data_IF_918317752983
#
_entry.id   IF_918317752983
#
_cell.length_a   1.000
_cell.length_b   1.000
_cell.length_c   1.000
_cell.angle_alpha   90.00
_cell.angle_beta   90.00
_cell.angle_gamma   90.00
#
_symmetry.space_group_name_H-M   'P 1'
#
loop_
_entity.id
_entity.type
_entity.pdbx_description
1 polymer ?
#
# COMPACT_ATOMS: atom_id res chain seq x y z
N UNK A 1 -15.22 -6.77 -21.78
CA UNK A 1 -14.44 -6.24 -22.73
C UNK A 1 -12.95 -6.34 -22.61
N UNK A 2 -12.08 -7.19 -23.35
CA UNK A 2 -10.85 -7.44 -22.72
C UNK A 2 -10.19 -6.32 -23.63
N UNK A 3 -9.96 -5.75 -22.26
CA UNK A 3 -8.60 -4.44 -22.65
C UNK A 3 -7.16 -4.81 -23.01
N UNK A 4 -6.66 -4.66 -23.93
CA UNK A 4 -5.80 -4.88 -24.54
C UNK A 4 -4.48 -4.84 -23.64
N UNK A 5 -3.78 -5.86 -23.26
CA UNK A 5 -2.57 -6.05 -22.67
C UNK A 5 -1.32 -5.03 -22.64
N UNK A 6 -1.27 -4.09 -23.35
CA UNK A 6 -0.42 -3.00 -24.04
C UNK A 6 -0.71 -1.39 -23.59
N UNK A 7 -2.27 -1.13 -22.45
CA UNK A 7 -2.46 -0.11 -22.20
C UNK A 7 -1.70 0.40 -20.60
N UNK A 8 -0.71 1.35 -20.93
CA UNK A 8 0.05 2.24 -19.54
C UNK A 8 -0.94 2.60 -18.61
N UNK A 9 -0.52 2.76 -17.35
CA UNK A 9 -1.52 2.88 -16.32
C UNK A 9 -2.17 4.29 -16.76
N UNK A 10 -1.09 5.27 -17.29
CA UNK A 10 -1.79 6.31 -17.53
C UNK A 10 -2.91 6.59 -18.34
N UNK A 11 -2.81 5.71 -19.08
CA UNK A 11 -4.47 5.47 -20.33
C UNK A 11 -4.94 5.18 -19.50
N UNK A 12 -5.29 4.25 -19.03
CA UNK A 12 -6.62 3.61 -18.36
C UNK A 12 -7.23 4.61 -16.89
N UNK A 13 -5.91 5.27 -16.20
CA UNK A 13 -6.50 6.60 -15.33
C UNK A 13 -6.99 7.39 -16.33
N UNK A 14 -6.73 7.48 -17.18
CA UNK A 14 -7.79 8.93 -18.32
C UNK A 14 -8.49 8.68 -18.51
N UNK A 15 -8.52 7.75 -19.44
CA UNK A 15 -9.99 6.76 -19.70
C UNK A 15 -10.81 6.36 -18.41
N UNK A 16 -10.63 5.82 -17.44
CA UNK A 16 -11.69 6.04 -16.45
C UNK A 16 -11.89 7.19 -15.75
N UNK A 17 -11.51 8.41 -15.77
CA UNK A 17 -11.58 9.70 -15.47
C UNK A 17 -12.43 10.53 -16.29
N UNK A 18 -12.54 10.19 -17.89
CA UNK A 18 -13.27 10.74 -18.72
C UNK A 18 -14.24 10.31 -18.55
N UNK A 19 -14.34 8.79 -18.46
CA UNK A 19 -15.59 8.13 -18.35
C UNK A 19 -16.23 8.58 -17.25
N UNK A 20 -16.29 8.82 -16.25
CA UNK A 20 -16.87 9.23 -14.73
C UNK A 20 -17.31 10.40 -15.13
N UNK A 21 -16.57 11.50 -15.75
CA UNK A 21 -17.47 12.69 -15.97
C UNK A 21 -18.66 12.70 -17.32
N UNK A 22 -18.45 11.89 -18.14
CA UNK A 22 -19.32 11.16 -19.02
C UNK A 22 -20.18 10.68 -18.91
N UNK A 23 -20.26 9.91 -17.56
CA UNK A 23 -21.52 9.81 -16.81
C UNK A 23 -21.85 10.43 -16.07
N UNK A 24 -21.09 11.18 -15.76
CA UNK A 24 -21.96 12.19 -14.75
C UNK A 24 -22.57 13.84 -15.41
N UNK A 25 -22.09 14.09 -16.35
CA UNK A 25 -22.29 14.89 -17.57
C UNK A 25 -24.20 14.19 -17.99
N UNK A 26 -24.26 12.93 -18.47
CA UNK A 26 -25.58 12.50 -18.75
C UNK A 26 -26.29 12.10 -17.52
N UNK A 27 -25.67 11.77 -16.59
CA UNK A 27 -26.73 12.04 -15.51
C UNK A 27 -27.45 13.39 -15.12
N UNK A 28 -26.53 13.84 -15.04
CA UNK A 28 -26.87 15.40 -14.76
C UNK A 28 -28.03 15.96 -15.78
N UNK A 29 -27.59 15.52 -17.30
CA UNK A 29 -29.04 16.00 -18.15
C UNK A 29 -30.27 15.19 -18.40
N UNK A 30 -29.98 14.16 -17.77
CA UNK A 30 -31.38 12.87 -17.06
C UNK A 30 -32.51 13.87 -16.46
N UNK A 31 -31.42 14.44 -15.12
CA UNK A 31 -31.49 14.80 -13.85
C UNK A 31 -32.82 16.27 -14.11
N UNK A 32 -31.22 17.10 -15.11
CA UNK A 32 -32.37 18.18 -15.80
C UNK A 32 -33.64 17.86 -16.53
N UNK A 33 -33.69 17.42 -17.17
CA UNK A 33 -35.01 16.90 -18.10
C UNK A 33 -35.99 16.56 -17.06
N UNK A 34 -35.59 15.64 -16.70
CA UNK A 34 -36.97 15.10 -15.41
C UNK A 34 -37.67 16.43 -14.45
N UNK A 35 -36.35 16.87 -13.99
CA UNK A 35 -36.87 17.87 -13.23
C UNK A 35 -37.71 19.12 -14.04
N UNK A 36 -36.98 19.62 -15.02
CA UNK A 36 -37.61 20.77 -16.38
C UNK A 36 -39.05 20.32 -16.58
N UNK A 37 -39.30 19.19 -16.78
CA UNK A 37 -40.70 18.56 -17.38
C UNK A 37 -42.03 18.73 -16.19
N UNK A 38 -41.07 18.25 -15.33
CA UNK A 38 -42.29 18.27 -14.01
C UNK A 38 -42.46 19.57 -13.47
N UNK A 39 -41.90 20.40 -13.22
CA UNK A 39 -41.63 21.22 -12.44
C UNK A 39 -42.21 22.93 -13.50
N UNK A 40 -41.96 22.74 -14.65
CA UNK A 40 -42.87 23.72 -15.49
C UNK A 40 -43.76 23.44 -15.85
N UNK A 41 -44.26 22.15 -16.12
CA UNK A 41 -45.87 21.54 -16.72
C UNK A 41 -46.44 21.73 -14.83
N UNK A 42 -46.23 21.69 -14.21
CA UNK A 42 -46.99 21.58 -12.70
C UNK A 42 -47.57 22.88 -12.48
N UNK A 43 -46.16 24.14 -12.52
CA UNK A 43 -46.51 25.28 -12.37
C UNK A 43 -47.60 25.85 -13.06
N UNK A 44 -47.63 26.10 -14.78
CA UNK A 44 -48.23 26.13 -15.48
C UNK A 44 -49.41 25.79 -15.70
N UNK A 45 -50.32 24.59 -15.43
CA UNK A 45 -51.20 23.81 -15.05
C UNK A 45 -52.11 24.66 -13.66
N UNK A 46 -51.19 24.95 -12.62
CA UNK A 46 -51.88 25.44 -11.56
C UNK A 46 -52.02 27.04 -11.57
N UNK A 47 -51.14 27.90 -12.59
CA UNK A 47 -51.60 29.07 -12.81
C UNK A 47 -52.72 29.51 -13.98
N UNK A 48 -53.00 28.07 -14.85
CA UNK A 48 -54.42 28.31 -15.55
C UNK A 48 -55.70 27.80 -14.65
N UNK A 49 -55.16 27.36 -13.78
CA UNK A 49 -56.46 27.12 -12.93
C UNK A 49 -57.00 28.16 -12.13
N UNK A 50 -56.37 28.87 -11.84
CA UNK A 50 -55.92 30.27 -10.89
C UNK A 50 -57.18 31.15 -11.92
N UNK A 51 -55.99 31.35 -12.89
CA UNK A 51 -57.16 32.65 -14.06
C UNK A 51 -58.33 32.13 -14.54
N UNK A 52 -58.73 30.76 -14.84
CA UNK A 52 -59.93 30.01 -15.07
C UNK A 52 -60.57 30.72 -14.00
N UNK A 53 -60.30 30.12 -12.33
CA UNK A 53 -61.88 30.60 -11.97
C UNK A 53 -61.63 32.28 -11.81
N UNK A 54 -60.77 33.07 -11.51
CA UNK A 54 -60.91 34.40 -11.97
C UNK A 54 -61.46 34.63 -12.81
N UNK A 55 -61.51 34.46 -14.28
CA UNK A 55 -61.97 34.81 -15.45
C UNK A 55 -63.57 34.50 -15.49
N UNK A 56 -63.67 32.98 -14.93
CA UNK A 56 -65.12 32.55 -14.51
C UNK A 56 -66.18 33.88 -13.81
N UNK A 57 -65.12 34.18 -12.34
CA UNK A 57 -65.97 35.11 -11.52
C UNK A 57 -66.56 36.15 -12.56
N UNK A 58 -65.07 36.85 -13.51
CA UNK A 58 -65.59 38.44 -14.31
C UNK A 58 -66.96 37.36 -15.34
N UNK A 59 -66.35 36.58 -15.71
CA UNK A 59 -67.40 36.42 -16.92
C UNK A 59 -69.19 36.23 -16.44
N UNK A 60 -69.30 35.65 -14.94
CA UNK A 60 -70.72 35.43 -14.65
C UNK A 60 -71.03 36.59 -14.18
N UNK A 61 -70.58 38.01 -13.85
CA UNK A 61 -71.17 39.40 -13.58
C UNK A 61 -71.33 39.69 -14.93
N UNK A 62 -70.76 39.61 -15.81
CA UNK A 62 -71.02 40.16 -17.33
C UNK A 62 -72.53 39.25 -17.60
N UNK A 63 -72.66 38.33 -17.29
CA UNK A 63 -73.80 37.37 -17.98
C UNK A 63 -74.62 38.04 -17.77
N UNK A 64 -74.86 38.49 -15.74
CA UNK A 64 -75.80 39.17 -14.33
C UNK A 64 -76.37 40.00 -15.72
N UNK A 65 -75.36 41.10 -16.10
CA UNK A 65 -75.54 42.45 -16.68
C UNK A 65 -76.68 42.23 -18.25
N UNK A 66 -76.26 41.18 -18.62
CA UNK A 66 -76.63 40.92 -20.09
C UNK A 66 -77.64 39.94 -20.38
N UNK A 67 -77.69 39.28 -19.22
CA UNK A 67 -79.14 37.98 -19.05
C UNK A 67 -79.10 36.88 -20.24
N UNK A 68 -77.89 37.12 -21.32
CA UNK A 68 -77.99 36.09 -21.95
C UNK A 68 -76.36 36.13 -23.01
N UNK A 69 -76.42 35.11 -23.81
CA UNK A 69 -74.61 34.78 -24.00
C UNK A 69 -74.61 35.18 -25.82
N UNK A 70 -76.05 35.49 -26.28
CA UNK A 70 -76.71 35.94 -27.22
C UNK A 70 -75.65 37.29 -28.44
N UNK A 71 -75.74 38.46 -26.96
CA UNK A 71 -74.77 39.53 -27.40
C UNK A 71 -73.51 39.46 -27.83
N UNK A 72 -72.75 38.25 -27.29
CA UNK A 72 -71.46 37.46 -27.61
C UNK A 72 -71.02 36.77 -28.29
N UNK A 73 -71.89 35.80 -28.59
CA UNK A 73 -72.85 35.18 -29.99
C UNK A 73 -72.53 35.98 -31.35
N UNK A 74 -73.23 36.90 -31.56
CA UNK A 74 -73.59 37.69 -32.77
C UNK A 74 -72.14 38.94 -32.80
N UNK A 75 -71.55 38.89 -32.17
CA UNK A 75 -70.53 39.85 -32.29
C UNK A 75 -69.33 38.87 -32.88
N UNK A 76 -68.93 37.43 -32.29
CA UNK A 76 -68.01 36.82 -32.61
C UNK A 76 -68.31 36.02 -34.34
N UNK A 77 -68.96 36.84 -35.21
CA UNK A 77 -69.30 35.97 -36.36
C UNK A 77 -68.51 37.50 -37.56
N UNK A 78 -68.28 38.78 -36.45
CA UNK A 78 -67.39 39.27 -37.23
C UNK A 78 -65.89 39.25 -37.03
N UNK A 79 -65.27 38.70 -38.22
CA UNK A 79 -64.02 38.36 -37.27
C UNK A 79 -62.85 38.92 -37.07
N UNK A 80 -62.42 40.09 -37.65
CA UNK A 80 -61.30 40.83 -37.80
C UNK A 80 -61.55 42.40 -37.00
N UNK A 81 -62.39 42.64 -36.78
CA UNK A 81 -62.32 44.02 -35.65
C UNK A 81 -62.76 43.52 -34.21
N UNK A 82 -63.01 42.83 -33.85
CA UNK A 82 -63.73 42.27 -32.51
C UNK A 82 -62.72 42.17 -31.85
N UNK A 83 -61.53 41.20 -32.38
CA UNK A 83 -59.91 40.91 -31.33
C UNK A 83 -59.57 42.73 -31.17
N UNK A 84 -59.65 43.53 -31.48
CA UNK A 84 -58.51 44.92 -31.12
C UNK A 84 -59.32 45.73 -30.39
N UNK A 85 -60.82 46.30 -31.28
CA UNK A 85 -61.51 47.43 -29.70
C UNK A 85 -62.31 46.96 -28.88
N UNK A 86 -62.80 45.65 -29.24
CA UNK A 86 -64.03 45.28 -27.73
C UNK A 86 -63.61 44.48 -26.66
N UNK A 87 -62.50 44.24 -26.95
CA UNK A 87 -61.51 43.67 -25.23
C UNK A 87 -61.02 45.16 -24.79
N UNK A 88 -60.98 46.42 -25.64
CA UNK A 88 -60.57 47.19 -24.80
C UNK A 88 -62.02 48.07 -24.07
N UNK A 89 -62.80 47.74 -24.53
CA UNK A 89 -64.31 48.50 -24.35
C UNK A 89 -64.85 47.81 -23.05
N UNK A 90 -64.19 45.58 -22.90
CA UNK A 90 -65.09 45.23 -22.14
C UNK A 90 -63.72 45.79 -20.51
N UNK A 91 -62.36 46.16 -21.11
CA UNK A 91 -61.56 46.58 -19.54
C UNK A 91 -62.18 47.77 -19.12
N UNK A 92 -62.95 48.91 -19.58
CA UNK A 92 -63.25 49.75 -18.88
C UNK A 92 -64.46 49.43 -17.88
N UNK A 93 -65.13 48.41 -18.44
CA UNK A 93 -65.59 47.85 -17.76
C UNK A 93 -65.99 47.05 -16.60
N UNK A 94 -64.98 46.38 -16.61
CA UNK A 94 -64.12 45.38 -15.50
C UNK A 94 -63.24 46.44 -14.27
N UNK A 95 -63.76 46.82 -12.97
CA UNK A 95 -63.17 46.81 -12.08
C UNK A 95 -61.31 46.82 -12.09
N UNK A 96 -60.83 47.47 -12.13
CA UNK A 96 -58.92 47.61 -11.93
C UNK A 96 -59.22 46.12 -10.58
N UNK A 97 -58.93 45.08 -10.92
CA UNK A 97 -58.03 44.17 -9.53
C UNK A 97 -57.50 44.92 -8.58
N UNK A 98 -58.20 44.78 -7.15
CA UNK A 98 -57.80 45.48 -6.15
C UNK A 98 -56.35 45.45 -5.64
N UNK A 99 -55.80 44.59 -6.57
CA UNK A 99 -53.94 44.17 -5.91
C UNK A 99 -53.38 44.25 -7.52
N UNK A 100 -52.32 45.86 -6.94
CA UNK A 100 -51.66 46.37 -7.71
C UNK A 100 -50.22 45.26 -8.93
N UNK A 101 -50.28 44.46 -7.78
CA UNK A 101 -48.98 43.50 -8.21
C UNK A 101 -49.15 42.11 -9.76
N UNK A 102 -50.76 42.07 -10.13
CA UNK A 102 -51.28 41.28 -11.09
C UNK A 102 -51.06 41.31 -12.60
N UNK A 103 -50.72 43.18 -12.67
CA UNK A 103 -50.85 43.22 -14.41
C UNK A 103 -49.53 43.50 -14.46
N UNK A 104 -48.19 43.49 -13.64
CA UNK A 104 -46.62 43.33 -14.47
C UNK A 104 -46.60 41.94 -14.76
N UNK A 105 -46.80 41.01 -14.13
CA UNK A 105 -46.45 39.17 -14.77
C UNK A 105 -47.44 38.98 -15.72
N UNK A 106 -48.33 39.21 -16.42
CA UNK A 106 -49.04 38.59 -17.33
C UNK A 106 -49.50 39.53 -18.50
N UNK A 107 -48.46 39.44 -19.84
CA UNK A 107 -48.66 40.05 -21.31
C UNK A 107 -50.33 39.98 -21.44
N UNK A 108 -51.03 40.66 -21.21
CA UNK A 108 -52.57 40.32 -21.94
C UNK A 108 -52.60 39.33 -22.92
N UNK A 109 -51.82 39.47 -24.02
CA UNK A 109 -51.67 38.93 -24.85
C UNK A 109 -51.30 37.41 -24.89
N UNK A 110 -51.01 36.58 -23.97
CA UNK A 110 -51.06 35.16 -23.55
C UNK A 110 -51.86 34.44 -23.91
N UNK A 111 -52.82 34.88 -22.83
CA UNK A 111 -54.29 34.38 -22.32
C UNK A 111 -55.39 34.81 -23.87
N UNK A 112 -55.21 36.05 -24.70
CA UNK A 112 -56.21 36.01 -25.82
C UNK A 112 -56.14 35.00 -26.64
N UNK A 113 -55.51 34.18 -26.86
CA UNK A 113 -55.36 33.58 -27.56
C UNK A 113 -55.98 31.85 -27.61
N UNK A 114 -55.96 31.62 -26.02
CA UNK A 114 -56.10 30.98 -25.31
C UNK A 114 -57.65 30.76 -25.03
N UNK A 115 -58.44 31.58 -24.55
CA UNK A 115 -59.22 32.04 -23.86
C UNK A 115 -60.52 31.43 -24.70
N UNK A 116 -61.59 30.76 -23.95
CA UNK A 116 -62.70 30.41 -24.45
C UNK A 116 -63.75 30.36 -23.90
N UNK A 117 -64.88 30.63 -24.68
CA UNK A 117 -66.03 30.50 -24.25
C UNK A 117 -67.33 29.32 -24.35
N UNK A 118 -68.01 28.80 -23.85
CA UNK A 118 -68.99 27.58 -24.04
C UNK A 118 -70.28 28.33 -22.91
N UNK A 119 -71.48 27.81 -23.72
CA UNK A 119 -72.92 28.05 -23.31
C UNK A 119 -73.10 26.73 -22.73
N UNK A 120 -74.21 26.84 -22.19
CA UNK A 120 -75.04 25.93 -21.08
C UNK A 120 -74.48 24.30 -21.69
N UNK A 121 -74.99 24.55 -22.72
CA UNK A 121 -74.73 23.16 -23.37
C UNK A 121 -73.17 22.59 -23.95
N UNK A 122 -72.40 23.39 -23.52
CA UNK A 122 -71.48 23.36 -24.10
C UNK A 122 -70.62 22.94 -24.82
N UNK A 123 -71.89 24.44 -26.22
CA UNK A 123 -71.55 24.90 -27.47
C UNK A 123 -69.97 25.84 -27.46
N UNK A 124 -69.21 26.32 -28.25
CA UNK A 124 -68.45 27.08 -28.49
C UNK A 124 -69.26 28.69 -28.91
N UNK A 125 -68.84 29.60 -27.26
CA UNK A 125 -69.12 31.13 -28.02
C UNK A 125 -68.43 31.65 -28.58
N UNK A 126 -67.28 31.30 -27.73
CA UNK A 126 -65.66 31.95 -28.06
C UNK A 126 -64.65 31.09 -28.32
N UNK A 127 -63.70 30.96 -29.69
CA UNK A 127 -62.90 30.34 -29.94
C UNK A 127 -63.48 28.68 -30.38
N UNK A 128 -62.59 27.95 -31.39
CA UNK A 128 -63.07 26.90 -32.39
C UNK A 128 -62.71 25.29 -31.72
N UNK A 129 -62.11 25.56 -30.37
CA UNK A 129 -61.70 24.11 -29.34
C UNK A 129 -63.08 23.30 -29.46
N UNK A 130 -63.15 22.24 -29.30
CA UNK A 130 -64.18 21.80 -28.21
C UNK A 130 -63.75 21.63 -27.09
N UNK A 131 -65.24 21.55 -26.34
CA UNK A 131 -65.34 21.66 -24.71
C UNK A 131 -64.17 19.98 -24.28
N UNK A 132 -64.00 19.22 -24.82
CA UNK A 132 -62.87 18.10 -24.51
C UNK A 132 -61.61 17.96 -24.42
N UNK A 133 -61.33 19.15 -25.29
CA UNK A 133 -59.77 19.50 -25.24
C UNK A 133 -59.72 20.76 -24.46
N UNK A 134 -60.48 21.42 -23.90
CA UNK A 134 -60.15 22.44 -23.34
C UNK A 134 -59.95 22.55 -21.67
N UNK A 135 -59.17 22.71 -21.02
CA UNK A 135 -59.17 23.13 -19.21
C UNK A 135 -60.50 24.39 -19.09
N UNK A 136 -61.70 23.55 -18.22
CA UNK A 136 -62.61 24.55 -18.07
C UNK A 136 -63.10 24.34 -16.88
N UNK A 137 -63.55 25.61 -16.24
CA UNK A 137 -64.26 26.05 -14.94
C UNK A 137 -65.45 26.58 -15.30
N UNK A 138 -66.13 26.07 -14.27
CA UNK A 138 -68.24 26.76 -14.46
C UNK A 138 -68.37 27.94 -14.20
N UNK A 139 -69.31 29.02 -15.13
CA UNK A 139 -69.69 29.97 -14.51
C UNK A 139 -71.14 29.65 -14.29
N UNK A 140 -71.09 29.97 -12.80
CA UNK A 140 -71.97 29.95 -12.46
C UNK A 140 -72.45 31.64 -11.54
N UNK A 141 -74.43 31.57 -11.82
CA UNK A 141 -74.93 32.71 -11.41
C UNK A 141 -75.90 32.35 -10.45
N UNK A 142 -76.03 32.87 -9.51
CA UNK A 142 -77.74 32.51 -8.54
C UNK A 142 -77.36 31.23 -8.71
N UNK A 143 -76.48 30.16 -8.48
CA UNK A 143 -76.08 28.62 -8.02
C UNK A 143 -76.90 27.94 -9.24
N UNK A 144 -76.36 28.63 -10.67
CA UNK A 144 -76.89 27.97 -11.38
C UNK A 144 -75.89 27.82 -12.07
N UNK A 145 -75.39 26.57 -13.20
CA UNK A 145 -74.32 26.64 -14.03
C UNK A 145 -75.02 27.59 -15.28
N UNK A 146 -74.53 28.67 -15.67
CA UNK A 146 -75.13 29.68 -17.06
C UNK A 146 -74.15 29.28 -18.62
N UNK A 147 -72.48 28.97 -17.92
CA UNK A 147 -71.41 28.24 -19.20
C UNK A 147 -70.73 28.12 -18.81
N UNK A 148 -69.42 27.99 -19.25
CA UNK A 148 -67.83 27.36 -19.29
C UNK A 148 -67.07 28.49 -19.72
N UNK A 149 -65.97 29.20 -19.05
CA UNK A 149 -64.72 29.50 -19.10
C UNK A 149 -63.32 28.49 -19.72
N UNK A 150 -62.74 28.26 -20.64
CA UNK A 150 -62.04 27.41 -20.97
C UNK A 150 -60.60 28.42 -21.42
N UNK A 151 -59.71 27.46 -20.94
CA UNK A 151 -58.32 27.79 -21.67
C UNK A 151 -58.21 26.54 -22.29
N UNK A 152 -57.32 27.05 -23.77
CA UNK A 152 -56.72 25.85 -24.82
C UNK A 152 -55.41 25.33 -24.01
N UNK A 153 -55.15 24.02 -24.14
CA UNK A 153 -54.31 23.29 -22.94
C UNK A 153 -53.21 23.96 -23.67
N UNK A 154 -52.08 23.85 -22.63
CA UNK A 154 -50.66 24.55 -22.75
C UNK A 154 -49.91 23.22 -23.37
N UNK A 155 -50.72 21.96 -23.50
CA UNK A 155 -49.69 21.15 -24.30
C UNK A 155 -49.92 21.27 -25.82
N UNK A 156 -50.96 21.84 -26.06
CA UNK A 156 -51.28 21.79 -27.67
C UNK A 156 -50.13 23.31 -28.43
N UNK A 157 -50.02 24.32 -28.27
CA UNK A 157 -49.77 25.90 -27.90
C UNK A 157 -48.31 25.44 -27.81
N UNK A 158 -47.57 24.80 -26.53
CA UNK A 158 -46.38 24.49 -26.44
C UNK A 158 -45.48 23.68 -27.40
N UNK A 159 -46.27 22.90 -29.05
CA UNK A 159 -45.37 22.52 -29.54
C UNK A 159 -45.11 23.72 -30.53
N UNK A 160 -45.03 24.80 -31.09
CA UNK A 160 -44.31 25.35 -31.95
C UNK A 160 -42.98 26.06 -31.21
N UNK A 161 -43.62 27.19 -29.91
CA UNK A 161 -42.50 28.05 -29.63
C UNK A 161 -41.64 27.27 -28.40
N UNK A 162 -42.12 26.16 -27.64
CA UNK A 162 -41.26 25.61 -26.72
C UNK A 162 -40.15 25.02 -27.28
N UNK A 163 -39.86 24.45 -28.55
CA UNK A 163 -38.94 23.52 -29.49
C UNK A 163 -38.11 24.37 -29.51
N UNK A 164 -38.23 25.93 -30.06
CA UNK A 164 -36.87 26.70 -30.06
C UNK A 164 -36.46 27.23 -28.34
N UNK A 165 -36.99 27.36 -27.45
CA UNK A 165 -36.58 27.17 -26.12
C UNK A 165 -35.77 26.00 -25.30
N UNK A 166 -36.59 24.99 -25.82
CA UNK A 166 -35.49 23.46 -25.25
C UNK A 166 -35.05 23.57 -26.60
N UNK A 167 -34.63 23.51 -27.56
CA UNK A 167 -33.51 23.51 -28.47
C UNK A 167 -32.26 24.82 -27.84
N UNK A 168 -32.30 25.99 -27.68
CA UNK A 168 -31.19 26.80 -27.16
C UNK A 168 -30.68 26.42 -26.32
N UNK A 169 -31.75 26.03 -24.77
CA UNK A 169 -31.31 25.55 -23.96
C UNK A 169 -30.40 24.21 -23.74
N UNK A 170 -30.67 23.11 -24.82
CA UNK A 170 -30.10 21.92 -25.37
C UNK A 170 -28.79 22.75 -25.82
N UNK A 171 -28.70 23.38 -26.70
CA UNK A 171 -27.30 24.03 -27.49
C UNK A 171 -26.13 24.80 -26.11
N UNK A 172 -26.94 25.10 -25.30
CA UNK A 172 -25.99 25.77 -24.32
C UNK A 172 -25.41 25.03 -23.34
N UNK A 173 -26.37 23.80 -23.07
CA UNK A 173 -26.00 22.95 -21.92
C UNK A 173 -24.75 21.52 -23.00
N UNK A 174 -24.68 21.67 -24.11
CA UNK A 174 -23.92 20.69 -24.78
C UNK A 174 -22.81 21.11 -25.37
N UNK A 175 -22.75 22.83 -25.34
CA UNK A 175 -21.23 23.81 -25.06
C UNK A 175 -20.47 23.30 -23.87
N UNK A 176 -21.32 23.91 -23.00
CA UNK A 176 -20.82 23.94 -21.62
C UNK A 176 -20.61 22.32 -20.76
N UNK A 177 -21.47 21.57 -21.77
CA UNK A 177 -20.98 19.81 -21.53
C UNK A 177 -19.25 19.47 -22.16
N UNK A 178 -19.16 19.94 -23.33
CA UNK A 178 -18.01 19.76 -24.07
C UNK A 178 -16.88 20.69 -23.00
N UNK A 179 -16.79 21.93 -23.21
CA UNK A 179 -15.90 23.07 -22.51
C UNK A 179 -15.60 22.23 -21.27
N UNK A 180 -16.48 21.43 -20.40
CA UNK A 180 -16.44 20.98 -18.95
C UNK A 180 -15.16 19.58 -19.56
N UNK A 181 -15.69 18.62 -20.15
CA UNK A 181 -14.93 17.64 -21.14
C UNK A 181 -13.66 17.86 -21.33
N UNK A 182 -13.43 19.39 -21.83
CA UNK A 182 -12.27 19.53 -22.35
C UNK A 182 -11.06 20.13 -21.36
N UNK A 183 -11.64 20.74 -20.47
CA UNK A 183 -11.39 20.90 -18.97
C UNK A 183 -10.80 19.94 -18.03
N UNK A 184 -12.09 19.04 -17.60
CA UNK A 184 -11.70 17.88 -16.71
C UNK A 184 -10.30 17.21 -18.24
N UNK A 185 -10.13 16.37 -19.34
CA UNK A 185 -9.43 15.71 -20.09
C UNK A 185 -8.22 16.92 -19.73
N UNK A 186 -7.80 18.03 -19.77
CA UNK A 186 -6.75 18.72 -19.73
C UNK A 186 -6.27 18.71 -18.34
N UNK A 187 -6.58 18.78 -17.36
CA UNK A 187 -6.29 18.24 -15.67
C UNK A 187 -5.98 17.49 -15.64
N UNK A 188 -6.95 15.95 -15.98
CA UNK A 188 -6.43 14.48 -15.76
C UNK A 188 -5.07 13.95 -16.04
N UNK A 189 -4.97 14.93 -18.08
CA UNK A 189 -4.07 14.13 -18.19
C UNK A 189 -2.58 14.36 -17.05
N UNK A 190 -1.99 15.69 -16.64
CA UNK A 190 -0.64 15.72 -16.45
C UNK A 190 -0.87 14.97 -14.65
N UNK A 191 -2.18 14.60 -14.17
CA UNK A 191 -2.56 14.31 -12.90
C UNK A 191 -1.70 12.47 -13.23
N UNK A 192 -2.63 12.19 -13.91
CA UNK A 192 -2.37 11.07 -14.52
C UNK A 192 -0.80 10.28 -14.85
N UNK A 193 0.16 11.46 -15.17
CA UNK A 193 1.47 10.97 -15.24
C UNK A 193 2.11 11.51 -14.25
N UNK A 194 1.81 12.55 -13.39
CA UNK A 194 2.18 12.70 -11.93
C UNK A 194 2.14 11.79 -11.19
N UNK A 195 1.29 10.62 -11.33
CA UNK A 195 0.91 9.35 -10.26
C UNK A 195 1.49 8.26 -10.99
N UNK A 196 1.66 8.01 -12.16
CA UNK A 196 2.05 7.11 -12.99
C UNK A 196 3.70 6.36 -12.88
N UNK A 197 4.28 7.79 -13.11
CA UNK A 197 5.68 7.85 -13.28
C UNK A 197 6.69 7.57 -12.58
N UNK A 198 5.71 7.63 -10.78
CA UNK A 198 7.01 6.92 -9.79
C UNK A 198 7.17 5.44 -9.75
N UNK A 199 5.35 4.94 -10.24
CA UNK A 199 5.59 3.69 -10.37
C UNK A 199 6.50 2.78 -11.68
N UNK A 200 6.55 3.71 -12.34
CA UNK A 200 7.24 3.43 -13.52
C UNK A 200 8.52 2.97 -13.34
N UNK A 201 9.11 3.96 -12.82
CA UNK A 201 10.31 4.40 -12.11
C UNK A 201 10.53 2.91 -11.24
N UNK A 202 9.57 3.10 -10.36
CA UNK A 202 9.90 1.64 -9.35
C UNK A 202 10.13 0.52 -10.39
N UNK A 203 9.28 0.19 -11.10
CA UNK A 203 8.93 -1.51 -11.96
C UNK A 203 10.25 -1.47 -12.17
N UNK A 204 10.83 -0.25 -13.18
CA UNK A 204 11.89 -0.49 -14.11
C UNK A 204 13.25 -0.80 -13.32
N UNK A 205 13.77 0.19 -11.97
CA UNK A 205 14.49 -0.68 -10.87
C UNK A 205 14.22 -1.81 -9.91
N UNK A 206 13.01 -2.54 -10.02
CA UNK A 206 12.86 -3.90 -9.32
C UNK A 206 13.29 -4.81 -10.56
N UNK A 207 13.12 -4.24 -11.91
CA UNK A 207 13.26 -5.31 -12.65
C UNK A 207 14.76 -5.23 -13.00
N UNK A 208 15.81 -4.56 -13.11
CA UNK A 208 17.16 -3.89 -12.65
C UNK A 208 17.69 -5.02 -11.38
N UNK A 209 16.89 -4.65 -10.20
CA UNK A 209 17.47 -5.20 -9.08
C UNK A 209 17.09 -7.30 -9.45
N UNK A 210 16.03 -7.40 -10.10
CA UNK A 210 15.93 -8.78 -10.40
C UNK A 210 16.90 -9.16 -11.60
N UNK A 211 17.25 -8.54 -11.86
CA UNK A 211 18.60 -9.03 -13.06
C UNK A 211 20.00 -9.08 -12.45
N UNK A 212 19.88 -9.04 -10.82
CA UNK A 212 21.60 -8.96 -10.28
C UNK A 212 22.14 -7.74 -10.26
N UNK A 213 21.70 -6.38 -10.52
CA UNK A 213 22.29 -4.59 -10.45
C UNK A 213 21.73 -4.12 -8.83
N UNK A 214 22.27 -4.74 -8.09
CA UNK A 214 22.01 -4.79 -6.64
C UNK A 214 22.44 -2.80 -6.47
N UNK A 215 22.95 -2.42 -7.54
CA UNK A 215 24.00 -0.64 -6.78
C UNK A 215 22.80 0.13 -7.55
N UNK A 216 21.18 -0.70 -8.04
CA UNK A 216 20.18 -0.10 -8.43
C UNK A 216 19.76 0.91 -7.16
N UNK A 217 19.60 2.50 -7.37
CA UNK A 217 18.75 3.46 -6.55
C UNK A 217 17.94 4.03 -7.08
N UNK A 218 16.68 4.37 -6.40
CA UNK A 218 15.63 5.60 -6.83
C UNK A 218 16.00 6.54 -5.96
N UNK A 219 16.11 7.71 -6.79
CA UNK A 219 15.80 8.87 -6.22
C UNK A 219 14.42 9.31 -5.65
N UNK A 220 14.48 9.41 -4.20
CA UNK A 220 13.34 9.71 -3.24
C UNK A 220 12.70 11.13 -3.43
N UNK A 221 11.75 11.52 -3.85
CA UNK A 221 10.52 12.71 -4.33
C UNK A 221 9.55 12.85 -3.39
N UNK A 222 9.30 13.86 -2.19
CA UNK A 222 8.37 13.71 -1.65
C UNK A 222 8.81 13.30 -0.37
N UNK A 223 7.31 13.56 0.31
CA UNK A 223 6.65 12.64 1.67
C UNK A 223 5.70 12.00 1.90
N UNK A 224 5.06 11.59 0.80
CA UNK A 224 4.09 10.46 0.68
C UNK A 224 4.19 8.92 0.55
N UNK A 225 3.50 8.19 0.27
CA UNK A 225 3.60 6.67 0.59
C UNK A 225 4.09 6.37 -0.85
N UNK A 226 4.62 6.90 -1.80
CA UNK A 226 5.08 6.27 -2.78
C UNK A 226 6.58 6.83 -2.55
N UNK A 227 7.18 7.69 -1.73
CA UNK A 227 7.97 7.82 -1.38
C UNK A 227 8.54 7.28 -0.14
N UNK A 228 7.66 6.81 0.80
CA UNK A 228 8.01 5.78 1.83
C UNK A 228 8.86 4.34 1.18
N UNK A 229 7.50 3.90 0.02
CA UNK A 229 7.96 2.63 -1.22
C UNK A 229 9.16 2.86 -1.57
N UNK A 230 9.63 4.01 -2.38
CA UNK A 230 10.78 4.26 -2.70
C UNK A 230 12.01 4.23 -1.85
N UNK A 231 12.18 4.75 -0.40
CA UNK A 231 12.73 4.08 0.92
C UNK A 231 12.60 2.26 1.33
N UNK A 232 11.83 1.94 1.29
CA UNK A 232 12.00 0.75 1.37
C UNK A 232 12.43 -0.33 0.43
N UNK A 233 12.19 0.06 -1.15
CA UNK A 233 13.09 -0.27 -2.02
C UNK A 233 14.57 -0.15 -1.94
N UNK A 234 14.99 1.39 -1.65
CA UNK A 234 16.69 1.42 -1.55
C UNK A 234 17.36 0.69 -0.56
N UNK A 235 16.16 0.13 1.25
CA UNK A 235 16.86 -0.26 2.03
C UNK A 235 17.19 -1.69 1.36
N UNK A 236 15.96 -2.42 0.73
CA UNK A 236 16.34 -3.63 0.13
C UNK A 236 17.03 -3.81 -0.46
N UNK A 237 17.71 -2.94 -1.65
CA UNK A 237 17.96 -3.09 -2.60
C UNK A 237 19.82 -3.12 -1.98
N UNK A 238 20.23 -2.20 -0.95
CA UNK A 238 21.43 -2.19 -0.06
C UNK A 238 21.55 -3.44 0.58
N UNK A 239 20.49 -4.22 1.09
CA UNK A 239 20.73 -4.99 1.74
C UNK A 239 20.96 -6.32 0.71
N UNK A 240 20.57 -6.21 -0.24
CA UNK A 240 20.59 -7.29 -0.99
C UNK A 240 22.45 -7.10 -1.61
N UNK A 241 22.76 -5.88 -1.65
CA UNK A 241 24.36 -5.28 -2.17
C UNK A 241 25.37 -6.09 -1.36
N UNK A 242 24.81 -5.57 -0.05
CA UNK A 242 26.09 -6.43 1.46
C UNK A 242 25.69 -7.83 1.48
N UNK A 243 24.38 -8.03 0.90
CA UNK A 243 24.85 -10.11 0.98
C UNK A 243 25.38 -10.94 -0.18
N UNK A 244 25.20 -10.07 -1.27
CA UNK A 244 26.26 -10.10 -2.23
C UNK A 244 27.70 -10.18 -2.26
N UNK A 245 28.03 -8.60 -1.42
CA UNK A 245 29.64 -8.83 -1.02
C UNK A 245 29.79 -9.57 -0.13
N UNK A 246 29.32 -9.67 0.81
CA UNK A 246 29.59 -10.66 2.01
C UNK A 246 29.79 -12.13 1.34
N UNK A 247 28.69 -12.49 0.56
CA UNK A 247 29.20 -13.90 -0.40
C UNK A 247 30.19 -14.10 -0.99
N UNK A 248 30.71 -12.87 -1.91
CA UNK A 248 31.62 -12.95 -2.57
C UNK A 248 32.67 -12.89 -2.14
N UNK A 249 33.14 -12.04 -1.26
CA UNK A 249 34.28 -12.11 -0.13
C UNK A 249 33.94 -13.58 0.72
N UNK A 250 33.59 -14.00 1.48
CA UNK A 250 33.49 -15.53 1.78
C UNK A 250 33.68 -16.39 1.39
N UNK A 251 33.02 -16.90 -0.22
CA UNK A 251 34.10 -17.58 -1.39
C UNK A 251 34.99 -17.43 -1.25
N UNK A 252 35.61 -15.98 -1.69
CA UNK A 252 36.92 -15.60 -1.84
C UNK A 252 37.60 -16.66 -0.87
N UNK A 253 37.30 -16.12 0.31
CA UNK A 253 38.16 -16.37 2.12
C UNK A 253 38.18 -17.45 1.87
N UNK A 254 37.54 -18.33 2.03
CA UNK A 254 37.24 -20.06 1.83
C UNK A 254 38.45 -20.77 0.36
N UNK A 255 38.18 -19.69 -0.59
CA UNK A 255 39.21 -20.39 -1.51
C UNK A 255 40.35 -20.59 -1.26
N UNK A 256 41.07 -18.86 -0.79
CA UNK A 256 42.11 -19.22 -0.06
C UNK A 256 42.42 -20.01 0.97
N UNK A 257 41.63 -20.01 2.00
CA UNK A 257 41.76 -20.84 3.21
C UNK A 257 42.19 -22.12 2.81
N UNK A 258 41.27 -23.50 1.71
CA UNK A 258 41.49 -24.30 1.08
C UNK A 258 43.06 -24.61 0.12
N UNK A 259 43.39 -23.48 -0.41
CA UNK A 259 44.23 -23.09 -1.24
C UNK A 259 45.87 -23.84 -0.47
N UNK A 260 45.86 -23.35 0.42
CA UNK A 260 46.93 -23.29 1.39
C UNK A 260 47.14 -24.14 1.86
N UNK A 261 46.65 -25.09 2.58
CA UNK A 261 46.99 -26.63 2.70
C UNK A 261 46.95 -27.78 1.55
N UNK A 262 46.40 -27.70 0.94
CA UNK A 262 46.69 -28.13 -0.38
C UNK A 262 47.89 -28.33 -1.30
N UNK A 263 48.31 -26.87 -1.40
CA UNK A 263 49.47 -26.57 -1.27
C UNK A 263 50.26 -27.20 -0.73
N UNK A 264 50.68 -27.52 0.44
CA UNK A 264 51.79 -28.06 1.65
C UNK A 264 51.68 -29.36 1.22
N UNK A 265 50.42 -29.91 1.27
CA UNK A 265 49.92 -31.80 0.90
C UNK A 265 50.74 -31.73 -0.54
N UNK A 266 50.83 -31.04 -1.29
CA UNK A 266 51.30 -31.06 -2.61
C UNK A 266 52.55 -31.27 -2.64
N UNK A 267 53.31 -30.24 -2.33
CA UNK A 267 54.33 -29.63 -2.02
C UNK A 267 55.70 -31.02 -1.30
N UNK A 268 54.77 -31.13 -0.03
CA UNK A 268 55.36 -32.55 0.75
C UNK A 268 55.24 -33.83 -0.13
N UNK A 269 54.36 -34.26 -0.76
CA UNK A 269 54.29 -35.08 -1.36
C UNK A 269 55.29 -35.17 -3.06
N UNK A 270 55.37 -34.02 -3.35
CA UNK A 270 56.10 -33.73 -4.63
C UNK A 270 58.03 -34.10 -4.18
N UNK A 271 58.17 -33.51 -3.06
CA UNK A 271 59.79 -33.58 -2.34
C UNK A 271 60.04 -34.83 -1.82
N UNK A 272 58.34 -35.91 -1.19
CA UNK A 272 58.93 -36.94 -0.81
C UNK A 272 59.27 -37.60 -2.44
N UNK A 273 58.62 -37.46 -3.83
CA UNK A 273 59.13 -37.85 -4.93
C UNK A 273 59.71 -37.90 -5.97
N UNK A 274 60.77 -36.51 -5.03
CA UNK A 274 61.85 -36.12 -5.75
C UNK A 274 63.31 -36.80 -5.00
N UNK A 275 62.48 -37.30 -3.98
CA UNK A 275 63.70 -38.07 -2.70
C UNK A 275 64.12 -36.86 -1.65
N UNK A 276 63.31 -35.68 -1.79
CA UNK A 276 64.05 -34.77 -1.16
C UNK A 276 63.76 -35.20 0.66
N UNK A 277 62.58 -35.15 0.68
CA UNK A 277 62.15 -35.98 1.64
C UNK A 277 62.08 -37.56 2.29
N UNK A 278 62.48 -38.31 2.85
CA UNK A 278 62.51 -39.58 2.75
C UNK A 278 60.63 -40.00 3.19
N UNK A 279 60.51 -40.76 2.52
CA UNK A 279 59.48 -41.34 3.16
C UNK A 279 59.43 -42.41 4.64
N UNK A 280 58.78 -41.92 5.38
CA UNK A 280 59.45 -42.22 7.10
C UNK A 280 57.73 -41.96 7.45
N UNK A 281 57.28 -42.68 9.06
CA UNK A 281 56.36 -42.38 9.54
C UNK A 281 56.25 -41.40 10.17
N UNK A 282 57.19 -40.20 10.06
CA UNK A 282 56.61 -38.81 10.91
C UNK A 282 56.19 -38.35 9.59
N UNK A 283 56.92 -38.60 8.47
CA UNK A 283 56.55 -37.67 7.32
C UNK A 283 55.15 -37.96 6.65
N UNK A 284 54.62 -39.38 6.41
CA UNK A 284 53.17 -39.90 6.67
C UNK A 284 52.31 -39.60 7.35
N UNK A 285 52.54 -38.87 9.07
CA UNK A 285 52.00 -38.65 10.05
C UNK A 285 51.56 -37.04 9.76
N UNK A 286 52.43 -36.60 8.79
CA UNK A 286 52.68 -34.69 8.97
C UNK A 286 51.34 -34.95 7.52
N UNK A 287 51.44 -35.57 6.37
CA UNK A 287 50.39 -35.83 5.40
C UNK A 287 49.00 -36.16 5.92
N UNK A 288 49.05 -37.47 6.56
CA UNK A 288 47.47 -37.73 7.63
C UNK A 288 47.21 -36.34 8.52
N UNK A 289 47.82 -35.75 9.06
CA UNK A 289 47.55 -34.41 9.93
C UNK A 289 46.91 -33.46 8.53
N UNK A 290 46.96 -33.05 7.81
CA UNK A 290 47.07 -32.20 7.15
C UNK A 290 45.95 -32.29 6.06
N UNK A 291 45.57 -33.82 5.68
CA UNK A 291 44.89 -34.29 5.43
C UNK A 291 43.09 -34.20 6.57
N UNK A 292 43.42 -34.09 7.41
CA UNK A 292 42.37 -34.55 8.80
C UNK A 292 41.98 -32.91 8.78
N UNK A 293 42.80 -32.21 8.78
CA UNK A 293 43.31 -30.69 9.18
C UNK A 293 41.89 -30.02 7.63
N UNK A 294 42.29 -30.25 6.46
CA UNK A 294 41.59 -30.12 5.26
C UNK A 294 40.06 -30.64 5.52
N UNK A 295 40.07 -31.77 5.92
CA UNK A 295 38.52 -32.50 6.18
C UNK A 295 37.78 -31.73 6.99
N UNK A 296 38.38 -31.48 8.32
CA UNK A 296 37.40 -30.73 9.21
C UNK A 296 37.45 -29.16 8.76
N UNK A 297 37.85 -28.52 7.47
CA UNK A 297 37.52 -27.09 7.15
C UNK A 297 36.45 -27.21 6.14
N UNK A 298 36.07 -28.13 5.91
CA UNK A 298 35.22 -28.72 4.92
C UNK A 298 34.17 -29.03 5.78
N UNK A 299 34.03 -29.49 6.86
CA UNK A 299 32.91 -29.65 7.93
C UNK A 299 32.59 -28.26 8.11
N UNK A 300 33.63 -27.73 9.14
CA UNK A 300 33.46 -26.26 9.66
C UNK A 300 32.43 -25.45 8.73
N UNK A 301 33.31 -25.51 7.35
CA UNK A 301 32.06 -24.43 6.43
C UNK A 301 30.74 -25.52 5.69
N UNK A 302 30.83 -26.33 5.84
CA UNK A 302 29.53 -26.87 5.14
C UNK A 302 28.45 -27.00 6.47
N UNK A 303 28.85 -26.44 7.51
CA UNK A 303 27.94 -26.58 9.37
C UNK A 303 27.71 -24.89 9.16
N UNK A 304 28.42 -24.34 9.01
CA UNK A 304 28.10 -22.85 8.59
C UNK A 304 27.82 -22.14 7.55
N UNK A 305 27.36 -22.90 6.57
CA UNK A 305 26.43 -22.61 5.27
C UNK A 305 25.12 -23.40 5.36
N UNK A 306 24.57 -24.42 6.01
CA UNK A 306 23.90 -24.57 6.30
C UNK A 306 22.68 -24.14 7.58
N UNK A 307 23.59 -23.11 8.09
CA UNK A 307 23.27 -22.55 9.37
C UNK A 307 22.75 -20.99 8.49
N UNK A 308 23.34 -20.85 7.58
CA UNK A 308 22.91 -19.03 7.06
C UNK A 308 21.75 -19.79 6.01
N UNK A 309 21.14 -21.20 5.84
CA UNK A 309 20.25 -21.79 4.81
C UNK A 309 19.26 -21.38 5.78
N UNK A 310 19.52 -21.77 7.26
CA UNK A 310 18.45 -22.25 8.21
C UNK A 310 17.90 -23.87 7.47
N UNK A 311 18.67 -24.68 7.70
CA UNK A 311 18.14 -25.77 7.40
C UNK A 311 19.78 -26.87 8.46
N UNK A 312 19.86 -26.27 9.57
CA UNK A 312 20.61 -26.94 10.58
C UNK A 312 19.56 -27.56 11.16
N UNK A 313 19.22 -28.64 11.39
CA UNK A 313 18.29 -29.45 12.04
C UNK A 313 19.06 -29.56 13.42
N UNK A 314 18.71 -29.10 14.44
CA UNK A 314 19.46 -29.56 15.91
C UNK A 314 18.10 -30.47 16.92
N UNK A 315 18.74 -31.79 16.95
CA UNK A 315 18.71 -32.50 18.64
C UNK A 315 18.27 -31.93 19.65
N UNK A 316 17.11 -30.57 20.08
CA UNK A 316 16.71 -30.40 20.96
C UNK A 316 16.33 -31.33 21.89
N UNK A 317 17.16 -31.39 23.21
CA UNK A 317 17.02 -32.31 24.27
C UNK A 317 17.34 -31.57 25.94
N UNK A 318 16.77 -32.10 26.94
CA UNK A 318 17.35 -31.49 28.43
C UNK A 318 18.44 -31.91 28.42
N UNK A 319 19.42 -31.00 28.59
CA UNK A 319 20.81 -31.11 29.44
C UNK A 319 21.21 -30.89 29.99
N UNK A 320 22.13 -30.97 31.33
CA UNK A 320 22.84 -30.46 32.39
C UNK A 320 24.07 -29.68 31.65
N UNK A 321 24.26 -28.32 31.90
CA UNK A 321 24.75 -27.50 31.32
C UNK A 321 26.27 -27.80 31.97
N UNK A 322 26.18 -27.74 33.18
CA UNK A 322 27.56 -27.95 34.05
C UNK A 322 28.35 -29.34 33.72
N UNK A 323 27.32 -30.49 33.34
CA UNK A 323 27.91 -31.92 32.86
C UNK A 323 28.43 -31.42 31.51
N UNK A 324 27.67 -30.82 30.71
CA UNK A 324 28.46 -30.48 29.57
C UNK A 324 29.87 -30.05 29.32
N UNK A 325 29.89 -28.92 30.46
CA UNK A 325 31.04 -27.78 30.76
C UNK A 325 32.48 -28.87 31.30
N UNK A 326 32.04 -29.55 31.84
CA UNK A 326 33.28 -30.96 32.55
C UNK A 326 33.26 -31.64 31.71
N UNK A 327 32.44 -32.16 30.89
CA UNK A 327 33.01 -33.06 29.53
C UNK A 327 33.96 -32.17 28.63
N UNK A 328 33.50 -31.14 28.41
CA UNK A 328 34.59 -30.17 27.86
C UNK A 328 35.76 -29.95 28.36
N UNK A 329 35.84 -29.76 29.43
CA UNK A 329 37.00 -29.05 30.23
C UNK A 329 38.05 -31.17 30.03
N UNK A 330 36.98 -31.92 30.54
CA UNK A 330 38.10 -33.12 31.09
C UNK A 330 38.37 -33.99 29.20
N UNK A 331 37.70 -33.01 28.32
CA UNK A 331 38.27 -33.98 26.74
C UNK A 331 40.08 -32.77 26.74
N UNK A 332 39.95 -31.82 27.27
CA UNK A 332 41.16 -31.50 26.99
C UNK A 332 42.27 -31.20 28.08
N UNK A 333 42.20 -32.03 29.25
CA UNK A 333 43.24 -31.73 30.59
C UNK A 333 44.51 -32.25 29.84
N UNK A 334 44.78 -33.34 29.16
CA UNK A 334 46.23 -33.49 28.79
C UNK A 334 47.18 -32.11 28.07
N UNK A 335 46.07 -31.62 27.06
CA UNK A 335 46.59 -30.48 26.13
C UNK A 335 46.84 -29.24 27.15
N UNK A 336 45.93 -29.03 28.10
CA UNK A 336 46.05 -27.77 28.94
C UNK A 336 46.97 -28.18 29.90
N UNK A 337 47.58 -29.32 30.48
CA UNK A 337 48.92 -29.79 31.43
C UNK A 337 49.93 -29.46 30.27
N UNK A 338 50.12 -29.59 29.38
CA UNK A 338 50.96 -29.67 28.12
C UNK A 338 51.36 -28.50 28.39
N UNK A 339 50.42 -27.31 27.97
CA UNK A 339 50.87 -26.04 28.00
C UNK A 339 50.89 -25.30 29.10
N UNK A 340 51.07 -25.95 30.13
CA UNK A 340 50.69 -25.17 31.34
C UNK A 340 49.98 -24.03 31.62
N UNK A 341 48.90 -24.68 30.97
CA UNK A 341 47.57 -23.81 31.22
C UNK A 341 46.08 -24.40 32.62
N UNK A 342 46.18 -23.53 33.86
CA UNK A 342 45.21 -24.16 34.34
C UNK A 342 43.62 -23.66 34.33
N UNK A 343 42.68 -25.21 34.48
CA UNK A 343 41.54 -24.64 34.24
C UNK A 343 40.88 -24.68 35.75
N UNK A 344 39.84 -23.42 35.93
CA UNK A 344 38.85 -23.65 37.20
C UNK A 344 37.15 -23.74 36.57
N UNK A 345 36.55 -24.69 37.01
CA UNK A 345 35.22 -24.75 36.40
C UNK A 345 34.75 -24.18 37.72
N UNK A 346 33.76 -23.10 37.71
CA UNK A 346 33.21 -22.82 39.31
C UNK A 346 31.63 -22.20 39.12
N UNK A 347 30.80 -23.52 39.69
CA UNK A 347 29.52 -23.23 39.60
C UNK A 347 29.11 -22.39 40.60
N UNK A 348 28.39 -21.49 40.57
CA UNK A 348 27.87 -20.57 41.65
C UNK A 348 26.72 -20.89 42.02
N UNK A 349 25.59 -21.55 41.13
CA UNK A 349 24.63 -22.27 41.31
C UNK A 349 24.21 -23.57 42.54
N UNK A 350 23.66 -23.95 43.23
CA UNK A 350 23.59 -25.02 44.01
C UNK A 350 22.51 -26.24 43.28
N UNK A 351 21.90 -26.04 42.56
CA UNK A 351 20.91 -26.75 41.54
C UNK A 351 21.21 -26.99 40.16
N UNK A 352 21.24 -28.11 39.51
CA UNK A 352 21.53 -28.36 38.39
C UNK A 352 21.13 -27.32 37.14
N UNK A 353 21.87 -27.39 35.91
CA UNK A 353 21.35 -25.69 35.12
C UNK A 353 20.72 -26.47 33.95
N UNK A 354 19.56 -26.83 33.65
CA UNK A 354 19.29 -27.12 32.82
C UNK A 354 18.65 -26.77 31.54
N UNK A 355 19.25 -26.84 30.34
CA UNK A 355 19.39 -26.03 29.51
C UNK A 355 18.26 -27.11 28.31
N UNK A 356 17.37 -26.60 27.38
CA UNK A 356 17.25 -27.36 26.00
C UNK A 356 18.09 -26.94 24.86
N UNK A 357 18.72 -28.21 24.76
CA UNK A 357 19.42 -27.91 23.24
C UNK A 357 20.47 -29.15 22.70
N UNK A 358 21.09 -28.96 21.29
CA UNK A 358 21.81 -30.39 20.95
C UNK A 358 23.17 -30.38 21.64
N UNK A 359 22.90 -32.12 22.70
CA UNK A 359 24.01 -31.73 23.79
C UNK A 359 25.56 -31.98 22.93
N UNK A 360 25.41 -32.38 21.31
CA UNK A 360 26.85 -32.38 20.98
C UNK A 360 27.18 -31.08 20.46
N UNK A 361 26.53 -30.59 19.85
CA UNK A 361 26.55 -29.06 19.45
C UNK A 361 26.98 -28.04 20.61
N UNK A 362 26.32 -28.02 21.76
CA UNK A 362 26.65 -27.48 22.91
C UNK A 362 27.89 -28.05 23.43
N UNK A 363 28.73 -29.38 23.02
CA UNK A 363 29.94 -29.66 23.72
C UNK A 363 30.45 -29.10 22.74
N UNK A 364 30.67 -28.99 21.14
CA UNK A 364 31.40 -28.52 20.11
C UNK A 364 31.43 -27.18 20.42
N UNK A 365 30.25 -26.51 20.78
CA UNK A 365 30.89 -24.77 21.27
C UNK A 365 31.62 -24.55 22.81
N UNK A 366 31.76 -25.60 23.62
CA UNK A 366 32.55 -25.18 24.51
C UNK A 366 33.87 -25.37 24.41
N UNK A 367 33.92 -26.82 23.41
CA UNK A 367 35.31 -27.27 23.52
C UNK A 367 36.02 -26.27 22.48
N UNK A 368 34.89 -25.41 21.29
CA UNK A 368 35.43 -24.55 20.60
C UNK A 368 36.54 -23.57 21.00
N UNK A 369 35.60 -22.70 22.56
CA UNK A 369 35.56 -21.19 23.10
C UNK A 369 37.25 -21.70 23.71
N UNK A 370 37.15 -23.26 24.37
CA UNK A 370 38.35 -23.83 25.59
C UNK A 370 39.89 -23.92 24.34
N UNK A 371 39.42 -24.01 22.94
CA UNK A 371 40.47 -24.36 22.07
C UNK A 371 40.97 -22.97 21.67
N UNK A 372 40.38 -22.01 21.85
CA UNK A 372 40.48 -20.45 21.86
C UNK A 372 41.55 -20.42 22.94
N UNK A 373 41.07 -20.10 23.86
CA UNK A 373 41.79 -19.71 25.11
C UNK A 373 42.62 -20.73 25.45
N UNK A 374 42.74 -21.80 24.96
CA UNK A 374 44.04 -22.58 25.24
C UNK A 374 45.11 -22.69 24.08
N UNK A 375 44.69 -21.75 22.85
CA UNK A 375 45.62 -20.83 22.10
C UNK A 375 46.21 -19.98 22.13
N UNK A 376 45.74 -18.99 22.54
CA UNK A 376 46.18 -17.95 22.95
C UNK A 376 46.62 -17.03 23.87
N UNK A 377 46.25 -17.65 24.98
CA UNK A 377 46.47 -17.80 26.35
C UNK A 377 48.40 -18.06 26.73
N UNK A 378 49.26 -17.01 27.03
CA UNK A 378 50.22 -17.02 27.39
C UNK A 378 50.56 -18.00 28.25
N UNK A 379 51.27 -18.61 28.56
CA UNK A 379 52.02 -19.68 29.90
C UNK A 379 52.63 -19.27 30.64
N UNK A 380 52.87 -19.08 31.72
CA UNK A 380 51.66 -20.17 32.47
C UNK A 380 50.76 -19.48 32.94
N UNK A 381 49.81 -20.02 32.45
CA UNK A 381 47.86 -18.98 32.26
C UNK A 381 46.91 -19.40 33.33
N UNK A 382 45.55 -19.21 33.01
CA UNK A 382 44.51 -19.51 33.62
C UNK A 382 43.59 -19.59 33.01
N UNK A 383 42.29 -20.58 32.38
CA UNK A 383 41.18 -20.01 31.99
C UNK A 383 40.13 -20.53 33.22
N UNK A 384 39.49 -19.63 33.20
CA UNK A 384 38.14 -19.13 34.52
C UNK A 384 36.99 -19.73 33.48
N UNK A 385 36.34 -20.68 33.94
CA UNK A 385 34.65 -20.95 33.46
C UNK A 385 33.62 -20.52 34.61
N UNK A 386 32.84 -19.93 34.50
CA UNK A 386 31.85 -19.55 35.71
C UNK A 386 30.51 -19.65 35.01
N UNK A 387 29.67 -20.71 36.05
CA UNK A 387 28.21 -21.00 35.27
C UNK A 387 27.28 -20.14 36.22
N UNK A 388 26.59 -19.54 36.31
CA UNK A 388 25.61 -19.10 37.08
C UNK A 388 23.59 -18.66 35.79
N UNK A 389 22.97 -18.61 37.09
CA UNK A 389 21.93 -18.29 36.97
C UNK A 389 21.15 -17.03 37.15
N UNK A 390 20.95 -16.15 36.05
CA UNK A 390 20.75 -14.71 35.70
C UNK A 390 19.26 -14.41 34.60
N UNK A 391 18.11 -13.82 35.26
CA UNK A 391 17.07 -13.28 34.45
C UNK A 391 16.73 -15.25 33.70
N UNK A 392 16.75 -15.65 34.09
CA UNK A 392 15.85 -17.11 33.54
C UNK A 392 16.74 -17.58 32.01
N UNK A 393 18.28 -16.92 32.47
CA UNK A 393 19.23 -17.62 31.65
C UNK A 393 20.43 -18.46 32.37
N UNK A 394 20.90 -19.24 31.63
CA UNK A 394 21.97 -19.89 32.14
C UNK A 394 22.89 -18.91 31.35
N UNK A 395 23.92 -18.29 32.34
CA UNK A 395 25.03 -17.70 32.28
C UNK A 395 26.49 -18.66 32.18
N UNK A 396 27.20 -18.73 30.98
CA UNK A 396 28.17 -19.15 31.03
C UNK A 396 29.51 -17.98 31.01
N UNK A 397 30.30 -17.70 31.85
CA UNK A 397 31.68 -17.15 31.89
C UNK A 397 33.17 -17.83 31.58
N UNK A 398 33.53 -17.36 30.64
CA UNK A 398 34.73 -18.39 29.91
C UNK A 398 36.04 -16.57 30.29
N UNK A 399 36.84 -16.90 30.67
CA UNK A 399 37.79 -15.74 31.41
C UNK A 399 38.95 -16.12 31.30
N UNK A 400 40.15 -16.11 29.99
CA UNK A 400 41.30 -16.38 30.58
C UNK A 400 42.08 -15.37 30.09
N UNK A 401 43.80 -15.63 30.69
CA UNK A 401 44.59 -14.59 31.21
C UNK A 401 45.23 -13.92 30.11
N UNK A 402 46.29 -12.91 30.47
CA UNK A 402 46.39 -12.16 28.44
C UNK A 402 47.29 -13.45 28.13
N UNK A 403 47.19 -12.96 26.59
CA UNK A 403 47.12 -11.50 25.96
C UNK A 403 45.83 -10.83 25.71
N UNK A 404 44.37 -10.79 25.92
CA UNK A 404 43.39 -10.42 25.28
C UNK A 404 43.57 -9.86 23.76
N UNK A 405 42.18 -9.21 23.53
CA UNK A 405 42.11 -8.33 22.46
C UNK A 405 42.03 -6.88 22.36
N UNK A 406 42.22 -6.19 21.08
CA UNK A 406 42.09 -4.60 21.01
C UNK A 406 40.40 -4.22 21.32
N UNK A 407 39.88 -3.13 21.46
CA UNK A 407 38.58 -2.59 21.83
C UNK A 407 37.90 -2.81 20.07
N UNK A 408 38.65 -2.46 19.01
CA UNK A 408 38.40 -2.39 17.76
C UNK A 408 37.71 -3.85 17.55
N UNK A 409 38.62 -5.12 17.70
CA UNK A 409 38.44 -6.67 17.76
C UNK A 409 37.50 -7.20 18.35
N UNK A 410 37.00 -6.15 19.74
CA UNK A 410 36.13 -7.52 20.37
C UNK A 410 34.65 -7.96 19.70
N UNK A 411 34.43 -7.06 18.65
CA UNK A 411 33.40 -7.15 17.75
C UNK A 411 33.65 -7.85 16.72
N UNK A 412 34.55 -8.18 16.17
CA UNK A 412 35.06 -8.53 14.98
C UNK A 412 35.53 -10.36 14.70
N UNK A 413 35.98 -10.67 16.65
CA UNK A 413 36.32 -11.66 16.60
C UNK A 413 35.20 -12.91 16.47
N UNK A 414 34.13 -12.36 16.08
CA UNK A 414 33.26 -13.77 15.89
C UNK A 414 32.77 -13.80 14.02
N UNK A 415 33.30 -12.48 13.41
CA UNK A 415 33.48 -13.23 12.08
C UNK A 415 34.28 -13.73 11.46
N UNK A 416 33.64 -14.81 10.60
CA UNK A 416 34.30 -15.79 9.42
C UNK A 416 35.47 -15.08 9.02
N UNK A 417 36.21 -16.32 9.27
CA UNK A 417 37.92 -15.85 8.82
C UNK A 417 38.53 -14.61 9.06
N UNK A 418 38.16 -14.46 10.17
CA UNK A 418 38.65 -12.91 11.24
C UNK A 418 40.27 -13.42 12.54
N UNK A 419 41.36 -12.94 12.13
CA UNK A 419 42.27 -13.14 12.81
C UNK A 419 42.72 -11.53 13.30
N UNK A 420 43.00 -11.41 14.73
CA UNK A 420 44.10 -10.44 15.17
C UNK A 420 45.11 -10.46 14.57
N UNK A 421 45.87 -9.53 14.01
CA UNK A 421 47.29 -9.26 13.15
C UNK A 421 48.37 -9.85 13.81
N UNK A 422 48.41 -9.85 15.14
CA UNK A 422 49.35 -10.28 15.95
C UNK A 422 49.77 -11.78 15.92
N UNK A 423 48.85 -12.71 15.72
CA UNK A 423 48.12 -14.05 15.56
C UNK A 423 48.44 -14.68 14.06
N UNK A 424 49.01 -14.35 13.77
CA UNK A 424 49.33 -14.37 12.09
C UNK A 424 50.02 -15.43 11.52
N UNK A 425 51.14 -15.33 12.90
CA UNK A 425 52.19 -16.69 12.79
C UNK A 425 51.44 -17.98 12.71
N UNK A 426 51.94 -18.79 11.35
CA UNK A 426 51.53 -20.04 10.97
C UNK A 426 51.54 -20.73 11.79
N UNK A 427 52.48 -21.13 12.79
CA UNK A 427 53.02 -22.07 14.09
C UNK A 427 51.24 -22.52 14.66
N UNK A 428 50.98 -21.52 14.63
CA UNK A 428 49.72 -21.45 15.94
C UNK A 428 48.36 -21.63 15.44
N UNK A 429 48.37 -22.01 13.93
CA UNK A 429 47.24 -23.18 13.42
C UNK A 429 45.39 -22.81 13.78
N UNK A 430 45.21 -21.35 13.28
CA UNK A 430 43.54 -21.02 13.73
C UNK A 430 43.10 -20.10 12.26
N UNK A 431 41.91 -21.06 11.65
CA UNK A 431 40.92 -20.54 10.66
C UNK A 431 40.31 -19.57 10.71
N UNK A 432 40.08 -19.00 11.98
CA UNK A 432 39.25 -17.69 12.47
C UNK A 432 37.85 -18.73 12.00
N UNK A 433 37.09 -19.38 12.57
CA UNK A 433 36.18 -19.91 12.15
C UNK A 433 35.27 -21.10 13.10
N UNK A 434 36.37 -21.09 14.21
CA UNK A 434 35.54 -21.38 15.59
C UNK A 434 34.68 -20.35 16.47
N UNK A 435 34.98 -19.52 16.45
CA UNK A 435 34.02 -18.71 17.11
C UNK A 435 33.11 -18.36 16.45
N UNK A 436 32.71 -18.11 14.82
CA UNK A 436 31.77 -17.90 14.02
C UNK A 436 30.78 -18.99 14.05
N UNK A 437 31.46 -20.50 14.42
CA UNK A 437 30.79 -21.72 14.73
C UNK A 437 30.07 -21.50 15.70
N UNK A 438 30.89 -21.19 16.78
CA UNK A 438 29.99 -20.92 18.30
C UNK A 438 28.92 -19.90 18.20
N UNK A 439 29.21 -18.93 17.77
CA UNK A 439 27.99 -17.80 17.06
C UNK A 439 26.66 -18.49 16.43
N UNK A 440 27.11 -19.29 15.64
CA UNK A 440 25.85 -20.29 14.50
C UNK A 440 25.31 -21.18 15.62
N UNK A 441 25.92 -21.56 16.20
CA UNK A 441 25.19 -22.55 17.44
C UNK A 441 24.48 -21.88 18.37
N UNK A 442 24.69 -21.01 19.14
CA UNK A 442 24.48 -20.22 19.85
C UNK A 442 22.77 -19.93 19.86
N UNK A 443 23.01 -19.23 18.41
CA UNK A 443 22.10 -18.53 17.53
C UNK A 443 20.62 -20.00 17.46
N UNK A 444 21.35 -20.75 17.04
CA UNK A 444 20.53 -22.15 16.82
C UNK A 444 19.84 -22.77 18.20
N UNK A 445 20.24 -21.71 19.45
CA UNK A 445 19.61 -22.71 20.77
C UNK A 445 19.05 -20.98 21.63
N UNK A 446 19.10 -20.49 20.61
CA UNK A 446 18.26 -18.70 20.82
C UNK A 446 19.25 -18.46 21.94
N UNK A 447 20.44 -18.33 22.39
CA UNK A 447 21.20 -17.53 23.11
C UNK A 447 21.52 -16.78 22.70
N UNK A 448 22.57 -15.90 23.40
CA UNK A 448 23.73 -14.99 22.47
C UNK A 448 25.12 -15.17 23.64
N UNK A 449 25.65 -14.74 22.45
CA UNK A 449 27.24 -14.74 22.88
C UNK A 449 28.22 -13.35 22.80
N UNK A 450 29.03 -12.77 23.89
CA UNK A 450 29.21 -11.81 23.62
C UNK A 450 30.78 -11.72 24.29
N UNK A 451 32.00 -10.60 23.27
CA UNK A 451 32.73 -10.98 24.18
C UNK A 451 33.44 -9.42 24.97
N UNK A 452 33.76 -9.37 25.99
CA UNK A 452 34.58 -8.09 26.82
C UNK A 452 36.04 -8.45 27.36
N UNK A 453 36.60 -7.60 27.75
CA UNK A 453 38.16 -7.78 28.51
C UNK A 453 37.84 -8.24 29.95
N UNK A 454 38.32 -9.80 29.97
CA UNK A 454 38.71 -10.35 31.26
C UNK A 454 39.09 -9.50 32.09
N UNK A 455 38.34 -9.61 33.49
CA UNK A 455 39.11 -8.80 34.90
C UNK A 455 40.67 -9.38 34.93
N UNK A 456 40.91 -10.67 34.69
CA UNK A 456 41.97 -10.51 34.93
C UNK A 456 43.14 -10.71 33.48
N UNK A 457 42.53 -9.93 32.86
CA UNK A 457 43.68 -9.40 31.63
C UNK A 457 43.26 -9.80 30.45
N UNK A 458 42.93 -11.20 29.96
CA UNK A 458 42.80 -12.05 28.68
C UNK A 458 41.09 -11.03 28.20
N UNK A 459 40.64 -12.38 27.31
CA UNK A 459 39.38 -12.16 26.57
C UNK A 459 38.46 -12.49 27.69
N UNK A 460 37.71 -12.38 28.03
CA UNK A 460 35.98 -12.88 28.38
C UNK A 460 35.42 -13.08 27.11
N UNK A 461 34.43 -14.45 27.50
CA UNK A 461 33.31 -14.49 26.61
C UNK A 461 32.56 -14.56 27.17
N UNK A 462 31.50 -14.44 27.27
CA UNK A 462 29.60 -14.32 27.64
C UNK A 462 28.91 -15.33 26.56
N UNK A 463 28.53 -16.30 27.33
CA UNK A 463 27.84 -17.00 26.66
C UNK A 463 26.16 -17.30 27.82
N UNK A 464 24.65 -17.07 26.88
CA UNK A 464 24.06 -17.18 27.35
C UNK A 464 22.80 -17.95 26.71
N UNK A 465 21.98 -18.93 27.27
CA UNK A 465 21.28 -19.72 27.34
C UNK A 465 19.63 -19.88 28.01
N UNK A 466 18.58 -20.13 27.25
CA UNK A 466 17.85 -20.15 27.67
C UNK A 466 17.54 -21.56 28.98
N UNK A 467 16.81 -21.22 29.87
CA UNK A 467 16.58 -22.27 30.50
C UNK A 467 15.60 -22.91 30.60
N UNK A 468 15.70 -24.38 30.52
CA UNK A 468 14.45 -25.34 30.45
C UNK A 468 13.75 -24.62 31.55
N UNK A 469 12.29 -24.79 31.55
CA UNK A 469 10.77 -24.25 32.18
C UNK A 469 10.55 -25.40 33.19
#
# INVERSE_FOLDING_TARGET
MRFSRNFQIRHKLFAVFVLSNILLIVSMWQVFQWSFDRGFVSYATERDRDFLEQMANRTANLYVYYDDWYFLAQESRLEDRWQKQKLENLRDLIPPPSTPNLDLIYPSQYYRQRFLLYDQKKAPIIGHVPYTKAETHPVVVEGKTVGYVGLRSMRDLVQDRTLSFVRQQGEAFLLISAFMLIIAAVLTWPLAQWLSKPISTLRAAAKRLSAGQFDTRIQIRGTDELADLGRDFNHLASTLDHMRDARRKWVADTAHELRTPVAILRGEIEAMQDGIIKVSPDSLASLQHETIHIARLIDDLNQLSMHDMGSLSYQMEDSDLEHLLEQAVNSMLLQLDEANINVKLNNECKSPIMVCGDTDRLHQLFTNLMNNSLKYTNAPGEIKITLKKQNKKAVVLLEDTPPGVSDEDLTKIFDQFFRVENSRNRATGGRGLGLAICTSIIEGHQGSIEAYHAPTGGLGIRVELPLTN
#
